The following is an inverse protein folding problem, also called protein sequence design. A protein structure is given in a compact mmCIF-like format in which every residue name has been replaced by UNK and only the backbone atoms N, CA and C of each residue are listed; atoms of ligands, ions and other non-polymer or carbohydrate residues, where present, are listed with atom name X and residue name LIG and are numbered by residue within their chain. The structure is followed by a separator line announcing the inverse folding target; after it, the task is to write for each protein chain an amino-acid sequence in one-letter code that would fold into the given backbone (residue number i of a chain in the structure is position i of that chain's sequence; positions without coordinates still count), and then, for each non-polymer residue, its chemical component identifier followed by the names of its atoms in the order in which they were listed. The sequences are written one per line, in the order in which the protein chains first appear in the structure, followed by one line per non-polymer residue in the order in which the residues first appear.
data_IF_979983157730
#
_entry.id   IF_979983157730
#
_cell.length_a   1.000
_cell.length_b   1.000
_cell.length_c   1.000
_cell.angle_alpha   90.00
_cell.angle_beta   90.00
_cell.angle_gamma   90.00
#
_symmetry.space_group_name_H-M   'P 1'
#
loop_
_entity.id
_entity.type
_entity.pdbx_description
1 polymer ?
#
# COMPACT_ATOMS: atom_id res chain seq x y z
N UNK A 1 10.95 16.66 10.28
CA UNK A 1 11.64 17.22 10.97
C UNK A 1 13.66 17.23 11.14
N UNK A 2 14.11 15.72 11.23
CA UNK A 2 15.29 16.23 10.65
C UNK A 2 16.28 16.50 9.86
N UNK A 3 15.58 16.20 8.59
CA UNK A 3 16.10 16.53 7.46
C UNK A 3 15.93 18.62 7.68
N UNK A 4 14.84 18.54 7.77
CA UNK A 4 14.49 20.12 8.15
C UNK A 4 15.63 20.42 9.01
N UNK A 5 16.30 20.16 9.85
CA UNK A 5 17.40 20.66 10.87
C UNK A 5 18.50 20.71 10.24
N UNK A 6 18.58 19.64 9.30
CA UNK A 6 19.89 19.22 8.90
C UNK A 6 20.28 20.50 7.69
N UNK A 7 19.17 20.90 6.62
CA UNK A 7 19.32 21.29 5.48
C UNK A 7 19.98 22.86 6.40
N UNK A 8 19.20 23.15 7.32
CA UNK A 8 18.62 24.65 7.91
C UNK A 8 20.70 25.01 8.81
N UNK A 9 21.14 23.76 9.05
CA UNK A 9 22.13 23.56 9.54
C UNK A 9 23.33 23.86 8.61
N UNK A 10 23.48 23.01 7.82
CA UNK A 10 24.42 23.21 6.56
C UNK A 10 24.38 24.09 6.06
N UNK A 11 22.98 25.01 5.27
CA UNK A 11 23.04 25.86 4.83
C UNK A 11 23.04 27.03 5.26
N UNK A 12 23.32 27.32 6.61
CA UNK A 12 23.62 28.57 7.66
C UNK A 12 21.75 28.93 7.76
N UNK A 13 21.15 28.61 7.01
CA UNK A 13 19.28 29.04 7.47
C UNK A 13 19.02 29.32 8.40
N UNK A 14 18.81 31.30 8.98
CA UNK A 14 18.27 31.41 9.81
C UNK A 14 16.85 32.13 9.59
N UNK A 15 16.01 32.46 10.94
CA UNK A 15 15.04 32.97 10.66
C UNK A 15 13.99 32.24 9.60
N UNK A 16 13.49 33.46 9.42
CA UNK A 16 12.64 33.43 8.02
C UNK A 16 12.84 32.79 6.70
N UNK A 17 14.39 33.05 6.44
CA UNK A 17 15.11 31.95 5.46
C UNK A 17 15.25 30.55 5.73
N UNK A 18 15.03 30.11 7.13
CA UNK A 18 14.55 28.78 7.51
C UNK A 18 13.58 27.46 6.26
N UNK A 19 14.23 26.69 6.21
CA UNK A 19 13.23 25.47 5.48
C UNK A 19 12.27 25.37 6.65
N UNK A 20 10.64 25.15 5.90
CA UNK A 20 9.74 24.61 6.97
C UNK A 20 9.43 23.49 6.15
N UNK A 21 9.01 22.50 7.24
CA UNK A 21 7.66 21.68 6.26
C UNK A 21 6.31 21.87 6.78
N UNK A 22 5.36 22.04 5.95
CA UNK A 22 4.11 21.69 6.72
C UNK A 22 3.30 20.46 6.23
N UNK A 23 2.91 19.73 6.75
CA UNK A 23 2.06 18.38 6.92
C UNK A 23 0.75 18.88 6.65
N UNK A 24 -0.01 18.50 5.51
CA UNK A 24 -1.59 17.89 5.14
C UNK A 24 -1.57 16.65 4.73
N UNK A 25 -2.78 16.46 4.98
CA UNK A 25 -3.63 14.85 4.09
C UNK A 25 -5.08 14.79 4.62
N UNK A 26 -5.82 13.58 3.52
CA UNK A 26 -7.01 13.22 3.64
C UNK A 26 -6.79 12.45 5.04
N UNK A 27 -7.92 12.37 5.90
CA UNK A 27 -8.59 11.40 6.68
C UNK A 27 -8.31 10.17 6.49
N UNK A 28 -8.81 9.41 5.47
CA UNK A 28 -8.63 8.26 4.87
C UNK A 28 -7.83 8.17 3.97
N UNK A 29 -6.74 7.05 3.85
CA UNK A 29 -5.42 7.32 2.95
C UNK A 29 -5.82 7.41 1.39
N UNK A 30 -7.39 6.70 1.27
CA UNK A 30 -7.92 5.86 0.23
C UNK A 30 -8.61 7.08 -0.67
N UNK A 31 -8.56 8.32 -0.08
CA UNK A 31 -9.92 9.46 -0.40
C UNK A 31 -9.18 10.81 -1.12
N UNK A 32 -8.89 9.99 -2.71
CA UNK A 32 -8.60 10.44 -3.31
C UNK A 32 -9.08 12.01 -3.85
N UNK A 33 -10.04 12.49 -3.85
CA UNK A 33 -10.94 13.70 -3.64
C UNK A 33 -10.61 14.95 -3.12
N UNK A 34 -10.32 14.57 -2.05
CA UNK A 34 -10.09 14.91 -0.41
C UNK A 34 -8.40 15.12 -0.69
N UNK A 35 -7.59 14.11 -1.31
CA UNK A 35 -6.49 14.57 -1.63
C UNK A 35 -5.62 15.66 -2.68
N UNK A 36 -6.71 15.54 -3.30
CA UNK A 36 -6.69 16.86 -4.71
C UNK A 36 -7.40 17.86 -4.22
N UNK A 37 -8.54 17.97 -3.09
CA UNK A 37 -9.19 19.18 -3.03
C UNK A 37 -7.33 19.98 -2.04
N UNK A 38 -7.10 18.78 -0.74
CA UNK A 38 -5.98 19.65 0.26
C UNK A 38 -4.88 20.01 -0.84
N UNK A 39 -4.57 19.52 -2.29
CA UNK A 39 -3.30 19.79 -2.93
C UNK A 39 -3.41 21.30 -3.68
N UNK A 40 -4.94 21.48 -4.18
CA UNK A 40 -5.52 22.62 -4.59
C UNK A 40 -4.80 23.85 -3.43
N UNK A 41 -5.58 23.42 -2.23
CA UNK A 41 -4.99 24.77 -1.46
C UNK A 41 -3.80 25.16 -1.24
N UNK A 42 -3.49 23.52 -1.44
CA UNK A 42 -1.48 23.71 -0.64
C UNK A 42 -1.25 24.57 -1.77
N UNK A 43 -1.19 24.57 -3.32
CA UNK A 43 -0.90 25.07 -4.10
C UNK A 43 -1.11 26.31 -3.89
N UNK A 44 -2.52 26.75 -3.80
CA UNK A 44 -2.74 28.20 -3.66
C UNK A 44 -1.92 28.95 -3.07
N UNK A 45 -1.04 28.69 -1.56
CA UNK A 45 -0.37 29.34 -1.04
C UNK A 45 1.12 29.45 -1.41
N UNK A 46 1.31 28.83 -2.69
CA UNK A 46 2.71 28.88 -3.59
C UNK A 46 3.77 28.20 -2.10
N UNK A 47 3.82 27.23 -2.15
CA UNK A 47 5.21 26.70 -1.63
C UNK A 47 6.20 26.72 -2.37
N UNK A 48 7.19 26.53 -1.52
CA UNK A 48 8.49 26.71 -2.99
C UNK A 48 8.91 25.23 -3.41
N UNK A 49 8.15 24.12 -2.68
CA UNK A 49 8.17 22.97 -3.28
C UNK A 49 6.92 22.04 -2.41
N UNK A 50 6.90 21.06 -3.14
CA UNK A 50 5.65 19.91 -2.78
C UNK A 50 6.00 18.55 -2.50
N UNK A 51 6.14 17.54 -1.98
CA UNK A 51 6.28 16.20 -1.57
C UNK A 51 5.15 15.80 -1.37
N UNK A 52 4.83 14.79 -2.20
CA UNK A 52 2.86 13.94 -1.83
C UNK A 52 3.27 12.25 -2.06
N UNK A 53 2.80 11.66 -1.06
CA UNK A 53 2.31 10.40 -1.62
C UNK A 53 1.21 10.58 -2.37
N UNK A 54 1.04 9.86 -3.96
CA UNK A 54 -0.02 10.02 -4.85
C UNK A 54 -1.07 8.87 -4.34
N UNK A 55 -2.34 8.98 -3.92
CA UNK A 55 -3.47 7.38 -3.74
C UNK A 55 -3.91 7.71 -4.94
N UNK A 56 -3.87 8.03 -6.24
CA UNK A 56 -4.60 7.55 -7.57
C UNK A 56 -3.63 8.15 -8.74
N UNK A 57 -3.14 7.55 -9.38
CA UNK A 57 -1.51 7.75 -10.32
C UNK A 57 -2.29 8.52 -11.51
N UNK A 58 -3.53 8.84 -11.69
CA UNK A 58 -4.04 9.78 -12.57
C UNK A 58 -4.37 11.05 -12.26
N UNK A 59 -5.18 11.11 -10.74
CA UNK A 59 -6.13 12.27 -10.18
C UNK A 59 -5.31 13.42 -10.19
N UNK A 60 -3.73 13.50 -9.73
CA UNK A 60 -3.41 14.91 -9.30
C UNK A 60 -2.93 15.82 -10.74
N UNK A 61 -2.73 14.81 -12.09
CA UNK A 61 -2.24 15.73 -13.28
C UNK A 61 -2.56 16.97 -13.23
N UNK A 62 -4.06 17.70 -13.31
CA UNK A 62 -3.89 19.18 -13.59
C UNK A 62 -3.49 19.97 -12.93
N UNK A 63 -3.22 18.74 -11.27
CA UNK A 63 -2.88 20.00 -10.10
C UNK A 63 -1.18 19.77 -10.45
N UNK A 64 -0.49 18.72 -10.85
CA UNK A 64 1.04 18.95 -11.06
C UNK A 64 1.16 19.56 -12.43
N UNK A 65 0.51 19.94 -13.27
CA UNK A 65 0.56 20.80 -14.21
C UNK A 65 0.35 22.15 -13.79
N UNK A 66 -0.74 22.61 -12.86
CA UNK A 66 -0.94 24.00 -12.31
C UNK A 66 0.29 24.42 -11.41
N UNK A 67 1.66 23.21 -11.21
CA UNK A 67 2.28 23.16 -9.86
C UNK A 67 3.67 23.64 -11.32
N UNK A 68 3.25 23.14 -12.23
CA UNK A 68 4.75 23.35 -13.46
C UNK A 68 4.57 24.49 -13.46
N UNK A 69 3.84 25.22 -14.36
CA UNK A 69 3.21 26.49 -14.50
C UNK A 69 3.64 27.69 -13.51
N UNK A 70 3.64 27.42 -12.43
CA UNK A 70 3.83 28.18 -10.91
C UNK A 70 5.56 28.06 -10.47
N UNK A 71 6.11 26.89 -11.48
CA UNK A 71 7.72 27.02 -11.15
C UNK A 71 7.57 26.33 -9.69
N UNK A 72 6.39 25.73 -9.04
CA UNK A 72 6.68 24.82 -8.17
C UNK A 72 7.20 23.01 -7.93
N UNK A 73 8.18 22.92 -7.24
CA UNK A 73 9.01 21.79 -8.31
C UNK A 73 8.25 20.36 -7.38
N UNK A 74 7.50 19.09 -7.65
CA UNK A 74 6.78 18.14 -7.23
C UNK A 74 7.56 16.78 -6.98
N UNK A 75 7.89 16.22 -5.87
CA UNK A 75 8.32 15.21 -5.52
C UNK A 75 7.70 14.42 -4.97
N UNK A 76 7.33 12.78 -5.49
CA UNK A 76 6.80 11.91 -5.23
C UNK A 76 7.57 10.92 -4.14
N UNK A 77 6.76 10.69 -3.56
CA UNK A 77 7.47 9.56 -2.19
C UNK A 77 6.49 8.33 -1.62
N UNK A 78 6.82 7.48 -1.40
CA UNK A 78 6.03 6.23 -0.90
C UNK A 78 5.42 5.88 -2.18
N UNK A 79 4.05 6.13 -2.48
CA UNK A 79 3.31 5.99 -3.95
C UNK A 79 3.30 7.11 -5.09
N UNK A 80 3.52 6.48 -6.19
CA UNK A 80 4.08 7.94 -7.49
C UNK A 80 2.66 7.79 -8.60
N UNK A 81 3.23 8.27 -9.55
CA UNK A 81 2.35 8.26 -10.72
C UNK A 81 3.14 8.33 -12.27
N UNK A 82 2.60 8.27 -13.19
CA UNK A 82 3.78 8.12 -14.34
C UNK A 82 3.86 9.40 -15.16
N UNK A 83 3.39 11.00 -14.52
CA UNK A 83 3.43 12.08 -14.41
C UNK A 83 4.82 12.58 -14.56
N UNK A 84 5.25 12.46 -15.94
CA UNK A 84 6.74 13.20 -16.63
C UNK A 84 7.41 14.87 -15.63
N UNK A 85 6.43 15.29 -15.19
CA UNK A 85 7.14 16.21 -14.69
C UNK A 85 7.18 16.05 -12.85
N UNK A 86 7.31 15.03 -12.16
CA UNK A 86 7.86 14.76 -11.16
C UNK A 86 9.42 14.77 -10.76
N UNK A 87 10.15 15.31 -9.84
CA UNK A 87 11.49 15.82 -10.01
C UNK A 87 12.23 14.79 -9.63
N UNK A 88 11.34 14.02 -8.57
CA UNK A 88 11.66 12.82 -8.12
C UNK A 88 10.69 11.87 -7.52
N UNK A 89 11.38 10.58 -7.26
CA UNK A 89 10.44 9.27 -6.93
C UNK A 89 10.97 8.96 -5.70
N UNK A 90 10.92 8.75 -4.72
CA UNK A 90 11.94 8.57 -3.21
C UNK A 90 10.41 7.35 -2.97
N UNK A 91 10.88 5.82 -2.81
CA UNK A 91 10.39 4.95 -2.72
C UNK A 91 11.09 3.62 -2.37
N UNK A 92 10.48 2.56 -1.51
CA UNK A 92 10.94 1.32 -1.87
C UNK A 92 10.97 0.53 -2.91
N UNK A 93 11.54 0.17 -3.31
CA UNK A 93 11.96 -1.38 -4.33
C UNK A 93 11.12 -2.00 -4.57
N UNK A 94 9.86 -2.12 -4.37
CA UNK A 94 8.58 -2.52 -4.82
C UNK A 94 8.39 -3.45 -5.44
N UNK A 95 9.73 -3.73 -6.64
CA UNK A 95 9.58 -4.70 -7.85
C UNK A 95 10.27 -5.87 -6.94
N UNK A 96 11.77 -5.42 -6.79
CA UNK A 96 12.34 -6.03 -5.39
C UNK A 96 11.82 -6.96 -4.29
N UNK A 97 10.88 -6.22 -3.55
CA UNK A 97 10.60 -6.43 -2.62
C UNK A 97 9.22 -7.47 -2.92
N UNK A 98 8.36 -7.55 -3.71
CA UNK A 98 7.59 -8.52 -3.70
C UNK A 98 7.92 -9.52 -5.12
N UNK A 99 9.15 -9.79 -5.38
CA UNK A 99 9.68 -10.57 -6.11
C UNK A 99 10.55 -11.72 -5.09
N UNK A 100 10.99 -10.75 -3.39
CA UNK A 100 11.34 -11.34 -2.37
C UNK A 100 10.43 -11.95 -1.73
N UNK A 101 9.37 -11.66 -1.55
CA UNK A 101 8.03 -12.10 -0.79
C UNK A 101 7.03 -13.00 -1.93
N UNK A 102 7.39 -13.73 -3.24
CA UNK A 102 7.17 -14.34 -4.14
C UNK A 102 7.82 -15.19 -3.93
N UNK A 103 8.96 -15.18 -3.61
CA UNK A 103 10.23 -16.33 -3.34
C UNK A 103 9.96 -17.12 -2.34
N UNK A 104 9.84 -15.94 -1.19
CA UNK A 104 9.77 -17.08 0.48
C UNK A 104 7.98 -17.48 0.12
N UNK A 105 7.14 -17.42 -0.39
CA UNK A 105 5.74 -17.68 -0.77
C UNK A 105 6.32 -18.95 -1.45
N UNK A 106 6.76 -19.21 -2.37
CA UNK A 106 6.94 -20.73 -2.94
C UNK A 106 7.69 -21.59 -2.24
N UNK A 107 9.19 -20.83 -1.42
CA UNK A 107 9.95 -21.80 -0.33
C UNK A 107 9.43 -22.53 0.54
N UNK A 108 8.14 -21.60 1.37
CA UNK A 108 7.58 -22.02 2.54
C UNK A 108 5.92 -22.90 1.91
N UNK A 109 5.56 -22.64 0.97
CA UNK A 109 4.27 -23.71 0.45
C UNK A 109 5.06 -25.19 -0.38
N UNK A 110 6.02 -25.33 -0.57
CA UNK A 110 6.60 -26.68 -1.33
C UNK A 110 6.54 -26.32 -2.72
N UNK A 111 6.70 -25.54 -3.56
CA UNK A 111 6.69 -24.70 -4.82
C UNK A 111 5.30 -25.07 -5.54
N UNK A 112 3.91 -25.26 -4.88
CA UNK A 112 2.80 -25.89 -5.31
C UNK A 112 1.84 -25.37 -4.54
N UNK A 113 0.25 -25.22 -4.72
CA UNK A 113 -0.70 -25.25 -4.52
C UNK A 113 -1.62 -23.28 -4.80
N UNK A 114 -2.88 -23.18 -4.00
CA UNK A 114 -3.35 -21.89 -4.26
C UNK A 114 -2.71 -20.59 -3.93
N UNK A 115 -2.50 -19.85 -4.26
CA UNK A 115 -2.15 -18.36 -3.82
C UNK A 115 -3.57 -17.14 -3.87
N UNK A 116 -3.96 -16.73 -3.10
CA UNK A 116 -4.49 -15.62 -3.47
C UNK A 116 -3.78 -14.25 -2.80
N UNK A 117 -3.57 -13.64 -3.83
CA UNK A 117 -3.37 -11.92 -3.58
C UNK A 117 -4.48 -11.30 -3.92
N UNK A 118 -3.95 -10.18 -2.46
CA UNK A 118 -5.35 -8.86 -2.05
C UNK A 118 -4.39 -7.40 -2.08
N UNK A 119 -4.91 -6.95 -3.41
CA UNK A 119 -4.11 -5.71 -3.33
C UNK A 119 -5.20 -4.82 -2.87
N UNK A 120 -4.61 -3.68 -2.09
CA UNK A 120 -5.61 -2.87 -0.99
C UNK A 120 -6.33 -1.90 -2.03
N UNK A 121 -5.53 -1.65 -2.98
CA UNK A 121 -6.90 -0.46 -3.97
C UNK A 121 -6.16 -0.90 -5.38
N UNK A 122 -6.90 -0.46 -6.63
CA UNK A 122 -6.51 -0.52 -8.03
C UNK A 122 -6.28 0.77 -8.69
N UNK A 123 -5.73 1.65 -7.65
CA UNK A 123 -5.46 3.11 -8.27
C UNK A 123 -4.09 3.77 -7.72
N UNK A 124 -3.33 3.02 -6.66
CA UNK A 124 -2.32 3.46 -6.31
C UNK A 124 -1.37 2.63 -7.23
N UNK A 125 -0.07 2.96 -7.09
CA UNK A 125 0.86 3.05 -7.92
C UNK A 125 1.44 1.67 -7.14
N UNK A 126 1.77 1.31 -6.06
CA UNK A 126 2.40 0.67 -4.96
C UNK A 126 1.39 -0.79 -4.91
N UNK A 127 0.06 -0.40 -4.90
CA UNK A 127 -0.62 -1.44 -5.12
C UNK A 127 -0.65 -1.91 -6.78
N UNK A 128 -0.60 -1.74 -7.51
CA UNK A 128 -0.58 -2.19 -8.68
C UNK A 128 1.07 -3.00 -8.92
N UNK A 129 2.28 -2.28 -8.33
CA UNK A 129 3.73 -3.03 -8.46
C UNK A 129 3.33 -3.80 -7.94
N UNK A 130 2.72 -4.23 -6.19
CA UNK A 130 3.04 -5.10 -5.46
C UNK A 130 2.38 -6.62 -5.99
N UNK A 131 1.12 -6.26 -6.35
CA UNK A 131 -0.03 -7.07 -7.45
C UNK A 131 0.70 -8.14 -7.82
N UNK A 132 1.21 -7.05 -9.12
CA UNK A 132 1.78 -7.48 -10.74
C UNK A 132 2.85 -8.24 -10.54
N UNK A 133 3.74 -7.55 -9.80
CA UNK A 133 4.97 -8.22 -9.61
C UNK A 133 5.00 -9.44 -9.31
N UNK A 134 4.42 -9.42 -7.55
CA UNK A 134 4.31 -11.13 -7.16
C UNK A 134 3.57 -12.22 -7.94
N UNK A 135 2.18 -11.67 -8.56
CA UNK A 135 1.80 -12.43 -9.05
C UNK A 135 2.35 -13.08 -10.73
N UNK A 136 2.94 -12.21 -10.59
CA UNK A 136 4.19 -12.32 -12.26
C UNK A 136 5.04 -13.29 -12.27
N UNK A 137 6.06 -13.11 -10.78
CA UNK A 137 7.10 -13.86 -10.27
C UNK A 137 6.52 -15.53 -10.14
N UNK A 138 5.56 -15.36 -8.97
CA UNK A 138 4.96 -16.79 -9.15
C UNK A 138 4.75 -17.39 -10.43
N UNK A 139 4.33 -16.65 -11.50
CA UNK A 139 3.50 -17.65 -12.87
C UNK A 139 4.77 -18.05 -13.62
N UNK A 140 5.67 -17.10 -13.28
CA UNK A 140 6.81 -17.00 -14.38
C UNK A 140 7.70 -18.35 -13.91
N UNK A 141 8.20 -18.14 -12.40
CA UNK A 141 9.18 -18.70 -11.73
C UNK A 141 8.66 -20.33 -10.98
N UNK A 142 7.49 -20.53 -10.92
CA UNK A 142 6.57 -21.35 -10.23
C UNK A 142 5.24 -22.05 -10.72
N UNK A 143 5.54 -22.19 -12.22
CA UNK A 143 4.22 -22.34 -12.46
C UNK A 143 3.19 -23.68 -12.41
N UNK A 144 3.45 -24.34 -11.06
CA UNK A 144 2.92 -25.41 -10.47
C UNK A 144 1.87 -24.42 -9.40
N UNK A 145 2.05 -23.35 -8.89
CA UNK A 145 1.07 -22.48 -8.52
C UNK A 145 -0.36 -21.93 -9.44
N UNK A 146 -1.79 -22.03 -8.83
CA UNK A 146 -2.50 -21.29 -9.42
C UNK A 146 -2.44 -19.91 -8.01
N UNK A 147 -3.05 -18.37 -9.06
CA UNK A 147 -2.81 -17.71 -8.40
C UNK A 147 -3.99 -16.74 -8.96
N UNK A 148 -4.72 -16.58 -7.68
CA UNK A 148 -5.66 -15.41 -7.80
C UNK A 148 -5.51 -13.84 -7.33
N UNK A 149 -5.91 -12.74 -8.38
CA UNK A 149 -5.67 -11.33 -7.48
C UNK A 149 -7.14 -10.87 -7.07
N UNK A 150 -7.27 -9.72 -6.48
CA UNK A 150 -8.10 -9.57 -6.20
C UNK A 150 -7.85 -7.60 -5.45
N UNK A 151 -8.63 -6.86 -5.82
CA UNK A 151 -8.56 -5.19 -5.31
C UNK A 151 -9.53 -5.28 -4.83
N UNK A 152 -9.55 -4.92 -3.48
CA UNK A 152 -10.48 -4.76 -2.01
C UNK A 152 -11.46 -3.75 -2.67
N UNK A 153 -11.40 -2.19 -3.27
CA UNK A 153 -12.24 -1.43 -3.94
C UNK A 153 -13.43 -2.31 -5.41
N UNK A 154 -12.65 -2.72 -5.98
CA UNK A 154 -13.32 -3.63 -6.95
C UNK A 154 -14.11 -4.81 -6.54
N UNK A 155 -13.68 -5.41 -5.07
CA UNK A 155 -14.65 -6.77 -4.76
C UNK A 155 -15.53 -6.06 -3.93
N UNK A 156 -15.36 -4.70 -3.40
CA UNK A 156 -16.96 -4.63 -2.83
C UNK A 156 -18.06 -4.25 -3.43
N UNK A 157 -18.17 -4.18 -4.88
CA UNK A 157 -19.34 -4.03 -5.84
C UNK A 157 -19.17 -5.41 -6.03
N UNK A 158 -18.29 -6.17 -6.44
CA UNK A 158 -18.97 -7.70 -6.98
C UNK A 158 -19.33 -8.55 -5.33
N UNK A 159 -18.89 -8.60 -4.33
CA UNK A 159 -19.92 -8.93 -3.24
C UNK A 159 -21.17 -8.49 -3.30
N UNK A 160 -21.42 -7.24 -3.46
CA UNK A 160 -22.56 -6.37 -3.33
C UNK A 160 -23.91 -7.02 -4.25
N UNK A 161 -22.88 -7.33 -5.49
CA UNK A 161 -23.90 -7.96 -6.61
C UNK A 161 -24.33 -9.33 -6.37
N UNK A 162 -23.43 -9.95 -6.40
CA UNK A 162 -23.61 -11.81 -5.87
C UNK A 162 -24.70 -11.16 -4.35
N UNK A 163 -24.56 -10.78 -3.53
CA UNK A 163 -25.61 -10.70 -2.71
C UNK A 163 -27.07 -10.18 -3.40
N UNK A 164 -26.80 -9.21 -3.81
CA UNK A 164 -27.95 -8.20 -4.44
C UNK A 164 -28.73 -9.55 -5.65
N UNK A 165 -28.12 -10.13 -6.39
CA UNK A 165 -28.32 -11.40 -6.85
C UNK A 165 -28.51 -13.20 -6.26
N UNK A 166 -28.77 -12.78 -4.20
CA UNK A 166 -29.25 -13.93 -4.05
C UNK A 166 -27.96 -15.06 -3.73
N UNK A 167 -26.67 -14.66 -4.21
CA UNK A 167 -25.73 -15.93 -4.56
C UNK A 167 -24.83 -15.74 -3.27
N UNK A 168 -24.62 -14.85 -2.72
CA UNK A 168 -23.81 -14.71 -1.35
C UNK A 168 -24.68 -14.32 -0.55
N UNK A 169 -24.32 -14.68 0.63
CA UNK A 169 -25.02 -14.07 1.91
C UNK A 169 -23.66 -13.74 3.04
N UNK A 170 -23.72 -12.37 3.60
CA UNK A 170 -22.57 -11.86 4.83
C UNK A 170 -22.92 -12.92 5.95
N UNK A 171 -22.32 -13.49 6.76
CA UNK A 171 -22.50 -14.25 8.03
C UNK A 171 -22.94 -16.09 7.56
N UNK A 172 -23.84 -16.16 8.05
CA UNK A 172 -24.35 -17.66 8.21
C UNK A 172 -25.53 -18.11 7.32
N UNK A 173 -25.30 -19.02 6.93
CA UNK A 173 -26.88 -19.62 7.01
C UNK A 173 -26.09 -19.98 4.96
N UNK A 174 -27.13 -19.99 4.17
CA UNK A 174 -27.02 -20.38 2.50
C UNK A 174 -27.93 -19.06 2.13
N UNK A 175 -27.52 -18.41 0.96
CA UNK A 175 -28.08 -17.80 -0.55
C UNK A 175 -28.99 -17.83 -0.82
N UNK A 176 -30.16 -17.12 -0.81
CA UNK A 176 -31.68 -17.10 -1.25
C UNK A 176 -31.42 -18.23 -2.29
N UNK A 177 -30.86 -18.14 -3.37
CA UNK A 177 -30.80 -17.88 -4.77
C UNK A 177 -31.48 -17.29 -5.80
N UNK A 178 -32.29 -16.13 -5.07
CA UNK A 178 -33.13 -15.76 -5.62
C UNK A 178 -32.60 -14.09 -5.52
N UNK A 179 -32.53 -13.39 -6.23
CA UNK A 179 -32.53 -11.78 -6.06
C UNK A 179 -33.41 -11.01 -5.04
N UNK A 180 -32.48 -10.39 -4.72
CA UNK A 180 -32.98 -9.14 -3.36
C UNK A 180 -34.15 -8.58 -4.19
N UNK A 181 -35.33 -7.98 -3.31
CA UNK A 181 -36.40 -7.05 -4.14
C UNK A 181 -35.37 -5.47 -4.40
N UNK A 182 -35.61 -4.67 -4.83
CA UNK A 182 -35.27 -3.53 -5.27
C UNK A 182 -34.70 -2.92 -3.45
N UNK A 183 -35.84 -2.61 -2.74
CA UNK A 183 -35.88 -1.80 -1.91
C UNK A 183 -34.96 -2.55 -0.86
N UNK A 184 -33.99 -3.57 -0.86
CA UNK A 184 -33.58 -4.31 -0.14
C UNK A 184 -32.04 -4.59 -0.56
N UNK A 185 -31.90 -4.19 -1.64
CA UNK A 185 -30.54 -4.12 -1.92
C UNK A 185 -29.48 -3.30 -1.27
N UNK A 186 -28.72 -3.91 -1.37
CA UNK A 186 -27.05 -3.10 -0.93
C UNK A 186 -26.02 -2.70 -1.55
N UNK A 187 -25.82 -1.62 -1.31
CA UNK A 187 -24.75 -0.39 -2.18
C UNK A 187 -23.60 -1.15 -1.97
N UNK A 188 -22.54 -0.99 -2.94
CA UNK A 188 -21.12 -1.11 -2.60
C UNK A 188 -20.37 -0.97 -1.65
N UNK A 189 -20.72 0.63 -1.07
CA UNK A 189 -20.05 0.79 0.13
C UNK A 189 -20.70 0.14 1.41
N UNK A 190 -21.68 -0.40 1.72
CA UNK A 190 -22.46 -1.30 2.35
C UNK A 190 -20.84 -2.38 2.84
N UNK A 191 -20.41 -2.93 1.74
CA UNK A 191 -19.78 -4.27 1.91
C UNK A 191 -18.41 -3.75 2.29
N UNK A 192 -18.49 -4.24 3.89
CA UNK A 192 -16.75 -3.65 4.40
C UNK A 192 -15.54 -4.69 3.63
N UNK A 193 -14.60 -3.91 4.10
CA UNK A 193 -13.10 -4.56 3.70
C UNK A 193 -13.42 -6.63 4.27
N UNK A 194 -13.73 -6.71 5.79
CA UNK A 194 -14.02 -7.84 6.00
C UNK A 194 -15.03 -8.52 5.93
N UNK A 195 -16.26 -8.02 5.13
CA UNK A 195 -16.97 -9.08 4.03
C UNK A 195 -16.41 -9.64 2.86
N UNK A 196 -15.72 -8.33 2.12
CA UNK A 196 -14.58 -8.51 1.25
C UNK A 196 -14.00 -9.79 1.10
N UNK A 197 -13.14 -9.98 2.30
CA UNK A 197 -12.16 -10.88 2.76
C UNK A 197 -12.74 -12.43 2.65
N UNK A 198 -14.01 -12.38 4.00
CA UNK A 198 -14.98 -13.68 4.32
C UNK A 198 -15.53 -14.08 3.04
N UNK A 199 -15.65 -13.43 1.84
CA UNK A 199 -16.29 -13.88 0.78
C UNK A 199 -15.09 -14.61 -0.30
N UNK A 200 -13.52 -13.51 -0.15
CA UNK A 200 -12.58 -14.41 -1.10
C UNK A 200 -12.08 -15.97 0.12
N UNK A 201 -11.94 -15.85 1.20
CA UNK A 201 -11.45 -17.09 1.81
C UNK A 201 -12.82 -18.18 1.92
N UNK A 202 -14.15 -17.61 1.52
CA UNK A 202 -14.79 -18.64 1.35
C UNK A 202 -14.65 -19.37 0.11
N UNK A 203 -14.65 -18.47 -1.31
CA UNK A 203 -14.59 -18.79 -2.36
C UNK A 203 -13.13 -19.68 -3.26
N UNK A 204 -12.64 -19.48 -2.04
CA UNK A 204 -11.01 -19.74 -2.56
C UNK A 204 -10.53 -21.09 -0.67
N UNK A 205 -11.48 -22.27 -0.92
CA UNK A 205 -11.03 -23.08 0.48
C UNK A 205 -9.73 -24.12 0.39
N UNK A 206 -9.32 -24.13 -1.09
CA UNK A 206 -7.64 -25.10 -0.87
C UNK A 206 -6.46 -23.86 -0.71
N UNK A 207 -6.88 -22.55 -1.08
CA UNK A 207 -5.93 -21.12 -0.71
C UNK A 207 -5.00 -21.95 0.43
N UNK A 208 -3.54 -22.31 0.13
CA UNK A 208 -2.68 -22.17 1.37
C UNK A 208 -1.80 -20.87 1.44
N UNK A 209 -1.72 -20.11 0.39
CA UNK A 209 -0.80 -19.34 0.42
C UNK A 209 -2.02 -17.40 0.10
N UNK A 210 -1.49 -16.64 0.70
CA UNK A 210 -2.27 -15.06 0.55
C UNK A 210 -1.12 -14.17 1.04
N UNK A 211 -1.31 -12.94 -0.04
CA UNK A 211 -0.12 -12.14 0.06
C UNK A 211 -0.89 -10.80 -0.24
N UNK A 212 -1.29 -9.80 0.87
CA UNK A 212 -1.35 -8.73 1.15
C UNK A 212 -0.63 -7.57 0.82
N UNK A 213 -1.41 -6.01 0.35
CA UNK A 213 -0.11 -5.39 -0.28
C UNK A 213 0.24 -4.24 0.41
N UNK A 214 -0.55 -4.28 1.54
CA UNK A 214 -0.22 -2.96 2.90
C UNK A 214 -0.60 -3.73 3.85
N UNK A 215 -0.23 -3.00 4.94
CA UNK A 215 -0.51 -3.36 6.96
C UNK A 215 -2.14 -3.40 6.78
N UNK A 216 -2.42 -2.77 6.45
CA UNK A 216 -4.66 -2.90 6.92
C UNK A 216 -5.13 -3.99 6.24
N UNK A 217 -4.39 -4.32 4.82
CA UNK A 217 -4.99 -5.55 4.13
C UNK A 217 -4.55 -7.10 4.74
N UNK A 218 -3.08 -6.82 5.12
CA UNK A 218 -2.53 -8.25 5.74
C UNK A 218 -3.10 -8.51 7.04
N UNK A 219 -3.51 -7.65 7.56
CA UNK A 219 -4.53 -7.80 9.44
C UNK A 219 -5.59 -7.81 8.50
N UNK A 220 -6.41 -7.20 8.06
CA UNK A 220 -7.53 -7.78 7.55
C UNK A 220 -7.99 -8.98 6.99
N UNK A 221 -6.89 -9.83 6.31
CA UNK A 221 -6.51 -11.08 5.92
C UNK A 221 -6.58 -11.84 7.02
N UNK A 222 -5.21 -11.44 7.94
CA UNK A 222 -5.13 -12.54 9.00
C UNK A 222 -6.58 -12.95 10.06
N UNK A 223 -7.39 -12.09 10.42
CA UNK A 223 -8.52 -11.70 11.60
C UNK A 223 -9.71 -12.55 10.41
N UNK A 224 -9.43 -12.44 8.92
CA UNK A 224 -10.58 -13.64 8.12
C UNK A 224 -10.18 -14.51 8.04
N UNK A 225 -8.71 -15.00 7.88
CA UNK A 225 -8.44 -16.65 8.51
C UNK A 225 -9.11 -16.89 9.71
N UNK A 226 -8.60 -16.48 10.97
CA UNK A 226 -9.08 -16.57 12.03
C UNK A 226 -10.20 -17.31 11.91
N UNK A 227 -11.10 -16.15 11.72
CA UNK A 227 -12.78 -15.95 11.44
C UNK A 227 -13.40 -17.75 10.98
N UNK A 228 -12.49 -17.87 9.51
CA UNK A 228 -12.84 -19.03 9.10
C UNK A 228 -12.14 -20.32 9.72
N UNK A 229 -11.64 -20.27 10.46
CA UNK A 229 -10.58 -21.43 11.63
C UNK A 229 -9.58 -21.69 10.60
N UNK A 230 -9.32 -20.91 9.31
CA UNK A 230 -7.91 -21.64 9.15
C UNK A 230 -6.15 -21.49 9.72
N UNK A 231 -5.75 -21.74 10.30
CA UNK A 231 -4.78 -22.03 11.02
C UNK A 231 -2.99 -21.87 10.09
N UNK A 232 -3.25 -22.43 9.08
CA UNK A 232 -2.35 -23.47 8.67
C UNK A 232 -1.73 -22.32 7.15
N UNK A 233 -2.77 -21.67 7.19
CA UNK A 233 -1.99 -20.73 5.61
C UNK A 233 -0.74 -20.00 5.87
N UNK A 234 -0.27 -19.82 4.95
CA UNK A 234 1.22 -18.87 4.68
C UNK A 234 0.28 -17.30 4.51
N UNK A 235 0.64 -16.29 5.42
CA UNK A 235 0.08 -15.34 5.14
C UNK A 235 1.41 -14.26 5.01
N UNK A 236 2.11 -13.40 3.75
CA UNK A 236 2.63 -12.39 3.76
C UNK A 236 2.32 -11.24 3.39
N UNK A 237 3.22 -10.02 3.65
CA UNK A 237 2.43 -8.81 3.60
C UNK A 237 3.86 -7.59 3.39
N UNK A 238 3.36 -6.32 4.16
CA UNK A 238 3.76 -5.27 4.07
C UNK A 238 3.34 -4.50 5.33
N UNK A 239 4.68 -3.68 5.87
CA UNK A 239 4.48 -2.69 6.95
C UNK A 239 4.63 -3.24 8.34
N UNK A 240 4.91 -2.57 9.65
CA UNK A 240 5.16 -3.35 10.70
C UNK A 240 5.04 -2.52 11.83
N UNK A 241 3.42 -2.39 11.94
CA UNK A 241 2.68 -1.80 12.50
C UNK A 241 3.23 -2.64 14.39
N UNK A 242 2.17 -2.08 15.43
CA UNK A 242 2.06 -3.26 16.56
C UNK A 242 1.49 -4.33 16.20
N UNK A 243 0.15 -4.16 15.75
CA UNK A 243 -1.09 -5.26 15.47
C UNK A 243 -0.61 -6.24 14.23
N UNK A 244 0.50 -6.13 13.18
CA UNK A 244 1.38 -7.09 12.22
C UNK A 244 2.78 -7.67 13.12
N UNK A 245 3.24 -6.67 13.93
CA UNK A 245 4.35 -7.79 14.86
C UNK A 245 3.49 -8.54 15.85
N UNK A 246 2.40 -8.29 16.65
CA UNK A 246 2.11 -8.74 17.83
C UNK A 246 1.51 -10.52 16.44
N UNK A 247 0.69 -10.17 15.45
CA UNK A 247 -0.02 -10.77 14.51
C UNK A 247 1.43 -12.22 14.23
N UNK A 248 2.64 -11.42 13.42
CA UNK A 248 3.82 -12.16 13.24
C UNK A 248 4.28 -12.73 14.44
N UNK A 249 4.58 -12.52 15.35
CA UNK A 249 4.84 -13.24 16.86
C UNK A 249 3.85 -14.31 16.74
N UNK A 250 2.59 -14.18 17.10
CA UNK A 250 1.61 -15.18 16.90
C UNK A 250 1.88 -16.32 16.33
N UNK A 251 1.88 -16.07 14.67
CA UNK A 251 2.19 -16.60 13.79
C UNK A 251 1.15 -16.54 12.96
N UNK A 252 -0.01 -15.84 12.60
CA UNK A 252 -0.82 -15.26 11.83
C UNK A 252 -0.50 -14.60 10.85
N UNK A 253 1.16 -14.24 10.63
CA UNK A 253 1.71 -13.56 9.80
C UNK A 253 3.11 -14.69 9.55
N UNK A 254 3.28 -15.10 7.95
CA UNK A 254 4.22 -15.63 8.11
C UNK A 254 5.69 -14.73 8.03
N UNK A 255 5.49 -13.98 7.13
CA UNK A 255 6.88 -12.73 6.93
C UNK A 255 5.75 -11.73 6.57
N UNK A 256 6.58 -10.58 6.57
CA UNK A 256 6.29 -9.32 6.51
C UNK A 256 7.85 -7.97 5.67
N UNK A 257 7.27 -7.30 4.23
CA UNK A 257 8.08 -6.78 4.45
C UNK A 257 8.06 -5.06 4.41
N UNK A 258 9.18 -4.95 5.22
CA UNK A 258 8.94 -3.85 6.07
C UNK A 258 10.06 -2.51 5.27
N UNK A 259 9.23 -1.78 5.31
CA UNK A 259 9.42 -0.30 5.10
C UNK A 259 10.85 1.01 5.62
N UNK A 260 10.80 1.53 5.02
CA UNK A 260 11.66 2.58 5.47
C UNK A 260 11.03 3.88 5.45
N UNK A 261 9.75 4.08 6.48
CA UNK A 261 9.11 5.37 6.40
C UNK A 261 9.88 6.45 6.73
N UNK A 262 10.87 6.59 8.01
CA UNK A 262 12.41 7.25 8.24
C UNK A 262 12.75 8.03 7.22
N UNK A 263 13.62 7.00 6.71
CA UNK A 263 14.38 7.17 5.16
C UNK A 263 13.37 7.64 3.78
N UNK A 264 12.43 7.53 3.96
CA UNK A 264 11.33 7.85 3.23
C UNK A 264 11.26 9.82 3.44
N UNK A 265 10.42 9.97 4.54
CA UNK A 265 10.85 11.24 4.59
C UNK A 265 11.60 12.05 4.48
N UNK A 266 12.45 11.62 5.18
CA UNK A 266 14.18 12.18 5.64
C UNK A 266 14.57 12.64 3.81
N UNK A 267 14.42 11.55 2.68
CA UNK A 267 14.75 11.44 1.54
C UNK A 267 13.47 12.62 0.65
N UNK A 268 12.55 12.45 0.60
CA UNK A 268 11.84 13.40 0.11
C UNK A 268 11.84 14.86 0.39
N UNK A 269 12.21 14.94 1.70
CA UNK A 269 12.47 16.78 1.83
C UNK A 269 13.75 17.41 1.41
N UNK A 270 14.58 16.47 1.38
CA UNK A 270 16.19 16.70 0.73
C UNK A 270 15.91 16.76 -0.46
N UNK A 271 15.18 15.93 -1.00
CA UNK A 271 14.60 16.21 -2.72
C UNK A 271 13.84 17.26 -3.51
N UNK A 272 12.82 17.13 -2.34
CA UNK A 272 12.40 18.64 -2.40
C UNK A 272 12.83 19.99 -2.36
N UNK A 273 13.74 20.06 -1.44
CA UNK A 273 14.48 21.06 -1.20
C UNK A 273 15.60 21.44 -2.64
N UNK A 274 16.60 20.61 -2.82
CA UNK A 274 17.09 20.47 -4.48
C UNK A 274 16.46 20.54 -5.00
N UNK A 275 15.04 20.24 -5.31
CA UNK A 275 14.66 21.30 -6.56
C UNK A 275 13.88 22.08 -6.59
N UNK A 276 13.80 23.01 -4.95
CA UNK A 276 13.64 24.20 -4.79
C UNK A 276 15.35 24.83 -5.25
N UNK A 277 15.74 24.57 -5.26
CA UNK A 277 17.47 24.83 -5.18
C UNK A 277 17.83 24.77 -7.29
N UNK A 278 17.11 24.48 -7.35
CA UNK A 278 17.31 23.63 -8.85
C UNK A 278 18.31 22.95 -9.19
N UNK A 279 19.24 21.63 -7.63
CA UNK A 279 19.81 20.71 -8.09
C UNK A 279 19.17 19.92 -8.20
N UNK A 280 19.75 19.77 -8.96
CA UNK A 280 19.28 18.14 -10.09
C UNK A 280 19.18 17.06 -8.38
N UNK A 281 18.21 16.46 -8.83
CA UNK A 281 17.94 14.76 -8.42
C UNK A 281 18.11 13.31 -8.93
N UNK A 282 18.46 12.83 -8.46
CA UNK A 282 17.80 11.23 -9.35
C UNK A 282 16.53 11.14 -9.17
N UNK A 283 16.28 10.29 -10.49
CA UNK A 283 14.68 10.30 -10.77
C UNK A 283 14.31 9.68 -9.76
N UNK A 284 15.06 8.26 -9.11
CA UNK A 284 14.47 7.33 -8.48
C UNK A 284 15.40 7.30 -7.36
N UNK A 285 14.95 7.36 -5.74
CA UNK A 285 15.70 6.95 -4.77
C UNK A 285 15.20 5.69 -4.16
N UNK A 286 15.96 4.70 -3.68
CA UNK A 286 15.67 3.86 -3.52
C UNK A 286 15.89 3.67 -1.58
N UNK A 287 14.71 3.73 -0.84
CA UNK A 287 14.73 3.75 0.60
C UNK A 287 15.11 2.61 1.38
N UNK A 288 15.04 1.88 0.57
CA UNK A 288 15.43 0.09 1.06
C UNK A 288 13.89 -0.63 1.65
N UNK A 289 14.29 -1.59 2.44
CA UNK A 289 12.79 -2.59 3.05
C UNK A 289 14.31 -3.42 3.50
N UNK A 290 13.08 -4.21 4.33
CA UNK A 290 13.91 -5.66 5.25
C UNK A 290 12.71 -6.46 5.06
N UNK A 291 13.37 -7.85 5.39
CA UNK A 291 12.37 -9.13 4.96
C UNK A 291 12.21 -9.03 6.13
N UNK A 292 11.08 -9.22 7.13
CA UNK A 292 11.28 -9.95 8.87
C UNK A 292 10.10 -11.00 8.80
N UNK A 293 10.45 -11.96 9.59
CA UNK A 293 9.89 -12.99 10.25
C UNK A 293 9.83 -13.39 11.60
N UNK A 294 8.87 -14.21 12.17
CA UNK A 294 8.95 -14.63 13.55
C UNK A 294 10.36 -14.60 14.16
N UNK A 295 10.99 -15.40 13.31
CA UNK A 295 12.85 -16.13 13.47
C UNK A 295 13.45 -14.69 13.65
N UNK A 296 12.99 -13.57 13.21
CA UNK A 296 14.18 -12.25 13.20
C UNK A 296 13.82 -11.20 13.79
N UNK A 297 12.68 -10.88 14.07
CA UNK A 297 12.09 -9.83 14.84
C UNK A 297 12.35 -9.33 15.93
N UNK A 298 13.02 -10.35 16.63
CA UNK A 298 14.06 -9.62 18.14
C UNK A 298 15.66 -9.56 17.39
N UNK A 299 16.15 -9.59 16.66
CA UNK A 299 17.38 -9.09 16.22
C UNK A 299 17.22 -7.60 16.46
N UNK A 300 18.44 -7.04 16.95
CA UNK A 300 18.75 -6.10 17.28
C UNK A 300 18.57 -4.65 16.26
N UNK A 301 19.17 -5.34 14.96
CA UNK A 301 19.12 -4.32 13.84
C UNK A 301 17.93 -4.34 13.47
N UNK A 302 16.60 -5.51 12.98
CA UNK A 302 15.80 -5.05 13.13
C UNK A 302 14.85 -4.23 13.80
N UNK A 303 15.31 -4.50 15.21
CA UNK A 303 14.75 -3.67 16.22
C UNK A 303 14.13 -2.01 16.22
N UNK A 304 15.73 -1.94 15.40
CA UNK A 304 15.77 -0.43 15.05
C UNK A 304 15.31 0.03 14.61
N UNK A 305 14.72 -0.75 13.24
CA UNK A 305 13.80 0.15 11.84
C UNK A 305 12.35 -0.26 12.15
N UNK A 306 11.78 -0.79 13.60
CA UNK A 306 10.89 -1.27 13.25
C UNK A 306 10.02 0.10 14.15
N UNK A 307 8.72 0.31 13.90
CA UNK A 307 8.37 1.47 14.11
C UNK A 307 6.66 1.31 15.18
#
# INVERSE_FOLDING_TARGET
QRAVADINEELGYEGKDKVKVAYNGPAEAESVDEQVNILDEELARYPTAVAISIADTKACEVQFDLAAENNIPVVAFDSGSEYKGLMAMVSTDNQKASQEAAQHMAEELDGEGEIVVIAHDSKSETALIRENVFAETIQSSYPQFQVAAYRMDEMQRTVADEINEGKYLIGEGEPSGEPLAEESRIAPESVTKENVIDYIVKKHPNARGYYATNGESVMTVADGLSRAGIEDAVLMGYDADKKELEALKDGRISGLIVQNPYGMGYASVIAASRAALQIGNEAWIDTGYTWVTKENAEDEKIQEILY
#
